data_IF_153331291906
#
_entry.id   IF_153331291906
#
_cell.length_a   1.000
_cell.length_b   1.000
_cell.length_c   1.000
_cell.angle_alpha   90.00
_cell.angle_beta   90.00
_cell.angle_gamma   90.00
#
_symmetry.space_group_name_H-M   'P 1'
#
loop_
_entity.id
_entity.type
_entity.pdbx_description
1 polymer ?
#
# COMPACT_ATOMS: atom_id res chain seq x y z
N UNK A 1 -15.50 -2.57 -2.25
CA UNK A 1 -15.90 -2.96 -2.99
C UNK A 1 -15.57 -3.75 -4.23
N UNK A 2 -14.27 -2.92 -4.31
CA UNK A 2 -13.65 -3.39 -5.81
C UNK A 2 -12.42 -4.75 -5.36
N UNK A 3 -12.26 -5.32 -4.21
CA UNK A 3 -11.37 -6.29 -3.93
C UNK A 3 -11.67 -7.48 -4.25
N UNK A 4 -11.68 -8.20 -4.92
CA UNK A 4 -12.60 -9.97 -5.36
C UNK A 4 -13.69 -9.52 -6.21
N UNK A 5 -14.27 -10.94 -6.15
CA UNK A 5 -15.51 -11.14 -6.52
C UNK A 5 -16.24 -11.16 -5.49
N UNK A 6 -17.60 -11.61 -5.79
CA UNK A 6 -18.12 -12.05 -4.68
C UNK A 6 -17.81 -13.49 -3.61
N UNK A 7 -17.44 -14.16 -4.84
CA UNK A 7 -17.46 -15.49 -4.16
C UNK A 7 -15.97 -15.44 -3.61
N UNK A 8 -15.01 -14.72 -4.51
CA UNK A 8 -13.65 -14.94 -3.48
C UNK A 8 -13.60 -14.25 -1.69
N UNK A 9 -14.29 -13.09 -1.98
CA UNK A 9 -14.45 -12.25 -0.59
C UNK A 9 -14.94 -13.36 0.09
N UNK A 10 -16.04 -14.30 -0.02
CA UNK A 10 -17.01 -15.36 0.80
C UNK A 10 -16.00 -16.72 1.42
N UNK A 11 -15.12 -16.89 0.78
CA UNK A 11 -13.92 -17.76 0.79
C UNK A 11 -12.65 -17.61 1.21
N UNK A 12 -11.99 -16.40 0.78
CA UNK A 12 -10.98 -15.80 1.18
C UNK A 12 -10.63 -15.92 2.46
N UNK A 13 -9.37 -15.49 3.10
CA UNK A 13 -9.12 -15.20 4.37
C UNK A 13 -8.23 -14.01 3.95
N UNK A 14 -8.38 -12.80 4.74
CA UNK A 14 -7.25 -12.01 4.95
C UNK A 14 -5.34 -12.25 5.55
N UNK A 15 -5.40 -12.95 6.63
CA UNK A 15 -4.51 -13.85 6.34
C UNK A 15 -4.00 -14.48 5.39
N UNK A 16 -4.82 -15.52 4.86
CA UNK A 16 -4.23 -16.16 3.81
C UNK A 16 -3.97 -15.18 2.57
N UNK A 17 -4.40 -13.84 2.41
CA UNK A 17 -3.77 -13.13 1.09
C UNK A 17 -2.90 -12.63 1.02
N UNK A 18 -2.37 -12.61 3.06
CA UNK A 18 -1.02 -11.52 3.40
C UNK A 18 0.18 -12.67 3.06
N UNK A 19 -0.48 -14.44 3.83
CA UNK A 19 0.51 -14.82 3.43
C UNK A 19 1.42 -15.53 2.34
N UNK A 20 0.44 -15.25 1.02
CA UNK A 20 0.52 -15.81 0.04
C UNK A 20 1.56 -14.12 -0.59
N UNK A 21 1.74 -13.20 0.08
CA UNK A 21 2.61 -12.41 -0.84
C UNK A 21 2.38 -12.51 -2.18
N UNK A 22 1.79 -12.32 -3.07
CA UNK A 22 1.32 -12.05 -4.34
C UNK A 22 1.61 -10.15 -4.83
N UNK A 23 2.49 -10.31 -5.59
CA UNK A 23 2.80 -8.74 -5.62
C UNK A 23 1.97 -7.99 -6.52
N UNK A 24 0.61 -8.66 -6.89
CA UNK A 24 -0.13 -7.87 -7.13
C UNK A 24 -1.91 -7.88 -6.16
N UNK A 25 -1.67 -8.29 -5.21
CA UNK A 25 -2.91 -8.31 -3.88
C UNK A 25 -3.05 -6.77 -3.21
N UNK A 26 -4.26 -6.58 -3.51
CA UNK A 26 -4.57 -5.36 -3.28
C UNK A 26 -4.91 -5.26 -1.85
N UNK A 27 -4.84 -6.08 -0.96
CA UNK A 27 -5.00 -5.93 0.87
C UNK A 27 -3.04 -5.43 1.42
N UNK A 28 -2.20 -5.67 0.78
CA UNK A 28 -1.42 -4.89 1.09
C UNK A 28 -0.82 -4.00 1.02
N UNK A 29 -1.09 -3.16 -0.17
CA UNK A 29 -0.67 -1.56 -0.18
C UNK A 29 -1.73 -1.21 0.89
N UNK A 30 -2.82 -1.11 1.52
CA UNK A 30 -3.59 -0.44 2.16
C UNK A 30 -3.32 -1.13 3.56
N UNK A 31 -2.71 -2.09 3.89
CA UNK A 31 -2.07 -2.43 5.07
C UNK A 31 -0.96 -1.76 5.65
N UNK A 32 -0.16 -1.96 4.33
CA UNK A 32 1.22 -1.03 4.71
C UNK A 32 0.99 0.34 5.20
N UNK A 33 0.07 0.88 4.19
CA UNK A 33 0.42 2.66 4.15
C UNK A 33 -0.64 2.53 5.84
N UNK A 34 -1.01 1.77 6.42
CA UNK A 34 -1.56 1.90 7.71
C UNK A 34 -0.78 1.21 9.20
N UNK A 35 0.14 1.07 8.39
CA UNK A 35 1.35 0.36 9.55
C UNK A 35 0.87 -0.73 10.23
N UNK A 36 0.38 -1.99 9.10
CA UNK A 36 -0.19 -2.82 10.00
C UNK A 36 1.04 -3.70 10.67
N UNK A 37 0.21 -4.42 11.70
CA UNK A 37 1.00 -5.41 12.81
C UNK A 37 0.73 -6.67 12.46
N UNK A 38 1.85 -8.15 12.37
CA UNK A 38 0.72 -9.12 12.78
C UNK A 38 1.14 -9.66 13.57
N UNK A 39 0.14 -10.66 14.20
CA UNK A 39 0.46 -11.49 15.49
C UNK A 39 0.67 -12.95 14.69
N UNK A 40 1.52 -13.35 14.50
CA UNK A 40 2.20 -14.96 14.33
C UNK A 40 2.19 -15.55 15.71
N UNK A 41 1.81 -16.98 14.83
CA UNK A 41 1.07 -17.78 16.62
C UNK A 41 1.16 -19.37 16.05
N UNK A 42 2.35 -19.95 16.82
CA UNK A 42 2.48 -21.56 16.18
C UNK A 42 2.17 -22.65 17.50
N UNK A 43 1.86 -23.88 17.81
CA UNK A 43 1.91 -24.54 18.76
C UNK A 43 3.33 -25.02 18.69
N UNK A 44 3.59 -24.29 20.06
CA UNK A 44 5.08 -24.53 20.66
C UNK A 44 5.31 -25.81 21.19
N UNK A 45 6.62 -26.20 21.78
CA UNK A 45 6.62 -27.73 22.23
C UNK A 45 6.10 -27.71 23.38
N UNK A 46 5.15 -29.05 24.36
CA UNK A 46 4.91 -29.10 25.42
C UNK A 46 3.51 -27.97 25.07
N UNK A 47 2.78 -28.38 23.97
CA UNK A 47 1.74 -28.05 24.03
C UNK A 47 1.35 -26.65 24.21
N UNK A 48 2.27 -25.53 24.37
CA UNK A 48 2.63 -24.14 24.69
C UNK A 48 2.26 -23.32 23.76
N UNK A 49 0.94 -22.49 23.27
CA UNK A 49 1.01 -21.70 22.28
C UNK A 49 2.22 -20.65 22.33
N UNK A 50 2.90 -20.29 21.12
CA UNK A 50 4.11 -19.33 21.12
C UNK A 50 3.59 -18.41 20.09
N UNK A 51 3.80 -16.77 20.58
CA UNK A 51 2.69 -15.82 19.48
C UNK A 51 4.13 -14.68 19.36
N UNK A 52 4.07 -14.42 18.68
CA UNK A 52 5.16 -13.28 18.26
C UNK A 52 4.58 -12.21 17.26
N UNK A 53 5.11 -10.81 17.12
CA UNK A 53 4.66 -9.79 16.51
C UNK A 53 5.61 -9.34 15.37
N UNK A 54 5.23 -9.07 14.58
CA UNK A 54 5.52 -8.28 13.14
C UNK A 54 5.61 -7.39 12.28
N UNK A 55 5.95 -6.72 12.37
CA UNK A 55 5.50 -5.12 10.93
C UNK A 55 5.04 -5.63 10.08
N UNK A 56 4.36 -5.59 9.39
CA UNK A 56 3.81 -5.94 7.68
C UNK A 56 4.72 -5.52 6.79
N UNK A 57 5.45 -4.58 6.94
CA UNK A 57 6.54 -4.15 6.23
C UNK A 57 8.00 -5.19 6.34
N UNK A 58 8.17 -5.65 7.10
CA UNK A 58 9.35 -6.51 8.19
C UNK A 58 8.63 -7.84 7.52
N UNK A 59 7.57 -8.23 7.14
CA UNK A 59 6.92 -9.65 6.99
C UNK A 59 7.59 -10.63 5.70
N UNK A 60 7.57 -9.53 4.44
CA UNK A 60 8.19 -9.73 3.63
C UNK A 60 9.72 -10.07 2.66
N UNK A 61 10.40 -11.09 3.16
CA UNK A 61 11.77 -11.09 2.68
C UNK A 61 11.76 -11.34 1.28
N UNK A 62 11.10 -11.64 0.46
CA UNK A 62 11.53 -11.56 -1.08
C UNK A 62 10.34 -12.08 -1.32
N UNK A 63 10.21 -12.14 -3.45
CA UNK A 63 9.27 -12.96 -3.81
C UNK A 63 8.55 -14.20 -3.46
N UNK A 64 7.46 -14.12 -2.73
CA UNK A 64 7.15 -14.86 -1.86
C UNK A 64 7.36 -16.12 -0.93
N UNK A 65 8.49 -15.30 -0.54
CA UNK A 65 9.17 -15.41 0.83
C UNK A 65 8.63 -14.21 2.17
N UNK A 66 8.57 -14.82 3.21
CA UNK A 66 8.13 -14.65 4.08
C UNK A 66 9.00 -15.02 5.28
N UNK A 67 8.91 -14.32 6.81
CA UNK A 67 9.64 -13.91 7.77
C UNK A 67 8.76 -15.30 8.71
N UNK A 68 7.89 -16.27 7.92
CA UNK A 68 7.00 -17.64 8.87
C UNK A 68 7.90 -18.64 8.98
N UNK A 69 7.86 -19.29 10.37
CA UNK A 69 8.46 -20.16 11.02
C UNK A 69 7.73 -21.73 10.71
N UNK A 70 8.38 -22.88 10.33
CA UNK A 70 7.41 -23.93 10.38
C UNK A 70 6.15 -24.06 11.39
N UNK A 71 4.71 -24.33 11.06
CA UNK A 71 3.75 -24.51 11.84
C UNK A 71 3.13 -22.83 12.40
N UNK A 72 3.89 -21.69 11.96
CA UNK A 72 3.70 -20.64 12.33
C UNK A 72 2.36 -20.15 11.17
N UNK A 73 1.23 -19.68 11.65
CA UNK A 73 0.29 -18.60 10.57
C UNK A 73 -0.16 -17.17 11.36
N UNK A 74 -0.65 -16.66 10.42
CA UNK A 74 -1.18 -15.59 11.01
C UNK A 74 -2.37 -15.34 12.05
N UNK A 75 -2.36 -15.23 12.90
CA UNK A 75 -3.79 -15.32 14.00
C UNK A 75 -4.63 -13.89 13.58
N UNK A 76 -3.64 -12.69 13.51
CA UNK A 76 -4.27 -11.26 13.71
C UNK A 76 -3.51 -10.31 12.86
N UNK A 77 -4.19 -9.51 12.39
CA UNK A 77 -3.69 -8.02 11.82
C UNK A 77 -4.49 -7.23 12.61
N UNK A 78 -3.26 -6.50 12.83
CA UNK A 78 -3.99 -4.96 13.83
C UNK A 78 -3.06 -3.52 12.77
N UNK A 79 -4.23 -2.75 12.51
CA UNK A 79 -3.44 -1.50 12.41
C UNK A 79 -4.63 -0.47 12.90
N UNK A 80 -3.90 0.99 12.90
CA UNK A 80 -4.54 1.90 13.37
C UNK A 80 -5.57 2.29 12.98
N UNK A 81 -6.47 3.34 13.52
CA UNK A 81 -7.79 3.92 12.34
C UNK A 81 -7.06 5.30 12.47
N UNK A 82 -7.29 5.86 10.90
CA UNK A 82 -6.29 7.08 10.30
C UNK A 82 -6.53 7.91 11.63
N UNK A 83 -7.22 8.00 12.26
CA UNK A 83 -7.10 9.55 13.10
C UNK A 83 -7.05 10.70 12.62
N UNK A 84 -6.47 11.85 12.63
CA UNK A 84 -6.06 12.88 12.30
C UNK A 84 -5.79 12.62 10.59
N UNK A 85 -5.25 11.91 10.65
CA UNK A 85 -4.71 10.62 9.21
C UNK A 85 -5.23 10.77 8.28
N UNK A 86 -5.26 11.40 6.99
CA UNK A 86 -5.92 10.83 5.80
C UNK A 86 -5.75 9.43 5.06
N UNK A 87 -6.72 8.64 4.60
CA UNK A 87 -6.32 7.66 3.86
C UNK A 87 -6.80 7.39 2.62
N UNK A 88 -6.21 7.31 1.57
CA UNK A 88 -6.78 7.04 0.26
C UNK A 88 -6.23 5.86 -0.39
N UNK A 89 -6.68 4.67 -1.10
CA UNK A 89 -6.16 3.73 -2.05
C UNK A 89 -7.28 3.71 -3.35
N UNK A 90 -6.71 3.02 -4.23
CA UNK A 90 -7.01 2.96 -5.97
C UNK A 90 -6.90 1.89 -6.23
N UNK A 91 -7.29 1.11 -7.21
CA UNK A 91 -7.01 -0.01 -7.50
C UNK A 91 -7.66 0.59 -9.20
N UNK A 92 -6.06 0.15 -10.00
CA UNK A 92 -6.48 -0.03 -11.51
C UNK A 92 -6.35 -1.06 -11.76
N UNK A 93 -7.51 -1.83 -12.88
CA UNK A 93 -7.80 -2.84 -13.27
C UNK A 93 -7.80 -2.89 -14.92
N UNK A 94 -7.88 -3.52 -16.01
CA UNK A 94 -8.70 -3.10 -17.17
C UNK A 94 -10.05 -3.56 -17.34
N UNK A 95 -10.52 -4.58 -16.16
CA UNK A 95 -12.31 -4.13 -15.87
C UNK A 95 -12.74 -3.22 -14.64
N UNK A 96 -13.41 -2.91 -14.41
CA UNK A 96 -14.10 -2.26 -12.97
C UNK A 96 -14.15 -3.46 -12.38
N UNK A 97 -14.80 -4.32 -12.31
CA UNK A 97 -14.96 -5.60 -11.42
C UNK A 97 -14.65 -6.50 -11.51
N UNK A 98 -14.38 -8.14 -10.84
CA UNK A 98 -13.87 -9.03 -11.11
C UNK A 98 -12.50 -9.24 -11.73
N UNK A 99 -11.63 -7.97 -11.89
CA UNK A 99 -10.51 -8.10 -11.93
C UNK A 99 -9.12 -8.00 -11.43
N UNK A 100 -8.26 -8.24 -11.39
CA UNK A 100 -6.74 -8.77 -11.18
C UNK A 100 -6.51 -6.92 -11.57
N UNK A 101 -5.76 -6.45 -10.17
CA UNK A 101 -5.01 -5.00 -10.19
C UNK A 101 -3.75 -4.74 -11.36
N UNK A 102 -3.65 -4.14 -12.13
CA UNK A 102 -2.51 -3.69 -12.86
C UNK A 102 -1.76 -3.09 -11.77
N UNK A 103 -2.35 -2.34 -10.99
CA UNK A 103 -1.20 -1.32 -10.13
C UNK A 103 -2.43 -1.39 -9.18
N UNK A 104 -2.15 -1.34 -7.78
CA UNK A 104 -3.02 -0.76 -6.72
C UNK A 104 -2.14 0.13 -5.77
N UNK A 105 -2.89 1.14 -5.58
CA UNK A 105 -1.84 1.92 -4.81
C UNK A 105 -2.51 2.77 -3.40
N UNK A 106 -1.99 2.52 -2.17
CA UNK A 106 -2.72 3.34 -0.98
C UNK A 106 -1.49 4.52 -0.41
N UNK A 107 -2.25 5.03 -0.20
CA UNK A 107 -1.57 6.60 0.59
C UNK A 107 -1.88 6.91 2.01
N UNK A 108 -1.42 7.27 2.86
CA UNK A 108 -2.04 8.01 4.06
C UNK A 108 -0.57 9.03 4.75
N UNK A 109 -0.95 10.31 5.04
CA UNK A 109 -0.70 11.25 5.74
C UNK A 109 -0.98 12.07 6.38
N UNK A 110 -0.86 13.12 7.49
CA UNK A 110 -1.37 13.91 8.13
C UNK A 110 -1.00 14.64 7.38
N UNK A 111 -1.77 16.03 7.95
CA UNK A 111 -1.74 17.30 7.02
C UNK A 111 -1.06 18.39 8.28
N UNK A 112 -0.28 18.78 8.14
CA UNK A 112 0.40 19.89 9.01
C UNK A 112 0.35 21.32 7.84
N UNK A 113 -0.26 21.82 8.69
CA UNK A 113 -0.57 23.72 7.76
C UNK A 113 -0.14 23.30 6.47
N UNK A 114 -0.86 22.58 5.80
CA UNK A 114 -0.68 22.48 4.05
C UNK A 114 0.02 21.33 3.55
N UNK A 115 1.27 21.27 4.60
CA UNK A 115 2.09 19.98 4.17
C UNK A 115 2.08 19.01 4.51
N UNK A 116 2.75 17.74 3.51
CA UNK A 116 2.23 16.23 3.63
C UNK A 116 3.17 16.03 4.53
N UNK A 117 2.80 14.96 5.89
CA UNK A 117 3.90 15.33 6.70
C UNK A 117 3.31 13.41 7.32
N UNK A 118 4.36 12.22 7.86
CA UNK A 118 4.16 11.35 8.10
C UNK A 118 3.58 10.26 6.79
N UNK A 119 4.09 10.57 5.91
CA UNK A 119 3.62 9.70 4.59
C UNK A 119 3.99 8.52 4.31
N UNK A 120 3.31 7.75 3.70
CA UNK A 120 3.00 6.40 3.49
C UNK A 120 2.47 5.81 2.27
N UNK A 121 3.47 5.60 1.86
CA UNK A 121 2.77 5.40 0.50
C UNK A 121 3.41 3.91 0.22
N UNK A 122 2.63 2.76 -0.56
CA UNK A 122 2.32 1.66 -1.06
C UNK A 122 1.79 1.30 -2.01
N UNK A 123 2.54 0.33 -3.18
CA UNK A 123 2.08 -0.02 -4.18
C UNK A 123 2.12 -1.54 -4.36
N UNK A 124 1.17 -1.92 -5.26
CA UNK A 124 1.26 -3.65 -5.59
C UNK A 124 1.94 -3.59 -7.07
N UNK A 125 2.49 -4.32 -8.14
CA UNK A 125 2.78 -4.00 -9.40
C UNK A 125 4.08 -3.59 -9.59
N UNK A 126 4.84 -2.60 -8.67
CA UNK A 126 5.87 -2.18 -8.88
C UNK A 126 7.29 -2.69 -8.47
N UNK A 127 7.48 -3.90 -7.47
CA UNK A 127 8.12 -4.67 -6.98
C UNK A 127 7.56 -5.97 -6.95
N UNK A 128 8.95 -6.85 -6.77
CA UNK A 128 8.00 -8.42 -6.74
C UNK A 128 7.29 -8.68 -5.72
N UNK A 129 7.26 -7.99 -4.33
CA UNK A 129 6.95 -8.58 -3.23
C UNK A 129 6.03 -7.46 -2.42
N UNK A 130 4.90 -7.29 -2.01
CA UNK A 130 4.38 -5.78 -1.58
C UNK A 130 5.31 -4.94 -0.32
N UNK A 131 5.22 -3.75 -0.60
CA UNK A 131 6.91 -3.02 0.28
C UNK A 131 5.98 -1.36 -0.04
N UNK A 132 6.55 -0.60 0.44
CA UNK A 132 6.59 0.77 0.61
C UNK A 132 7.31 1.16 -0.07
N UNK A 133 6.79 2.16 -0.68
CA UNK A 133 7.29 3.19 -2.01
C UNK A 133 7.97 4.59 -1.14
N UNK A 134 9.38 4.06 -0.05
CA UNK A 134 9.79 4.98 0.27
C UNK A 134 10.87 5.70 0.28
N UNK A 135 11.31 5.48 -1.15
CA UNK A 135 11.78 6.99 -1.73
C UNK A 135 10.76 7.73 -2.52
N UNK A 136 9.68 7.70 -3.06
CA UNK A 136 8.52 8.11 -2.88
C UNK A 136 7.78 9.06 -1.78
N UNK A 137 7.80 7.83 -0.68
CA UNK A 137 7.63 8.83 0.05
C UNK A 137 8.51 9.86 0.67
N UNK A 138 9.79 9.72 0.42
CA UNK A 138 11.00 11.23 0.80
C UNK A 138 10.75 11.88 -0.01
N UNK A 139 10.28 11.72 -1.14
CA UNK A 139 10.18 12.88 -2.20
C UNK A 139 9.02 13.49 -2.11
N UNK A 140 8.27 13.62 -1.10
CA UNK A 140 7.05 13.72 -0.79
C UNK A 140 6.53 14.32 0.28
N UNK A 141 7.78 13.63 1.31
CA UNK A 141 7.47 14.51 3.26
C UNK A 141 7.80 15.47 3.43
N UNK A 142 7.55 16.21 3.93
CA UNK A 142 7.36 17.78 4.05
C UNK A 142 6.97 18.84 3.20
N UNK A 143 6.80 18.39 2.26
CA UNK A 143 6.25 18.77 0.83
C UNK A 143 4.85 19.25 0.68
N UNK A 144 4.50 20.44 0.21
CA UNK A 144 3.32 21.13 -0.10
C UNK A 144 2.35 20.50 -1.73
N UNK A 145 1.46 20.05 -1.83
CA UNK A 145 0.76 19.21 -3.00
C UNK A 145 1.27 20.19 -3.78
N UNK A 146 1.42 21.36 -4.20
CA UNK A 146 1.51 22.18 -5.23
C UNK A 146 3.32 22.50 -5.30
N UNK A 147 4.18 21.96 -4.83
CA UNK A 147 5.50 21.93 -4.78
C UNK A 147 5.77 20.74 -5.27
N UNK A 148 4.59 19.95 -5.67
CA UNK A 148 5.16 18.45 -6.02
C UNK A 148 5.26 18.47 -7.56
N UNK A 149 6.27 18.45 -8.43
CA UNK A 149 6.97 17.94 -9.73
C UNK A 149 7.16 16.90 -10.22
N UNK A 150 5.93 16.53 -11.00
CA UNK A 150 6.43 15.12 -12.23
C UNK A 150 7.33 14.64 -12.82
N UNK A 151 8.31 15.46 -12.80
CA UNK A 151 9.66 15.05 -13.28
C UNK A 151 10.11 14.38 -12.34
N UNK A 152 10.02 15.33 -10.95
CA UNK A 152 11.24 14.64 -9.71
C UNK A 152 10.32 13.40 -9.55
N UNK A 153 9.13 12.92 -9.57
CA UNK A 153 8.37 11.66 -9.74
C UNK A 153 8.42 10.60 -10.53
N UNK A 154 8.37 11.13 -11.23
CA UNK A 154 9.11 10.18 -12.69
C UNK A 154 10.56 9.50 -12.59
N UNK A 155 11.59 10.67 -12.02
CA UNK A 155 13.02 10.13 -11.55
C UNK A 155 13.06 9.00 -10.67
N UNK A 156 12.25 9.45 -9.58
CA UNK A 156 12.18 8.92 -8.57
C UNK A 156 11.79 7.54 -9.09
N UNK A 157 10.50 7.48 -9.56
CA UNK A 157 10.04 5.92 -9.83
C UNK A 157 10.95 4.88 -10.88
N UNK A 158 11.73 5.74 -12.01
CA UNK A 158 12.68 5.21 -12.85
C UNK A 158 13.61 4.65 -11.90
N UNK A 159 14.11 5.14 -11.23
CA UNK A 159 15.28 4.68 -10.59
C UNK A 159 15.42 3.90 -9.65
N UNK A 160 14.26 4.06 -8.40
CA UNK A 160 13.78 3.32 -7.39
C UNK A 160 13.20 1.60 -7.86
N UNK A 161 12.43 1.62 -9.02
CA UNK A 161 12.36 0.29 -9.36
C UNK A 161 12.09 -0.48 -10.68
N UNK A 162 12.83 -2.13 -9.83
CA UNK A 162 13.06 -2.70 -11.36
C UNK A 162 12.16 -2.26 -12.53
N UNK A 163 12.49 -2.20 -13.76
CA UNK A 163 12.13 -2.60 -15.08
C UNK A 163 11.20 -3.90 -15.07
N UNK A 164 9.76 -3.73 -15.18
CA UNK A 164 9.29 -5.64 -15.53
C UNK A 164 8.34 -5.36 -15.95
N UNK A 165 8.35 -6.04 -17.34
CA UNK A 165 6.72 -6.14 -18.37
C UNK A 165 6.14 -7.31 -17.17
N UNK A 166 4.83 -7.56 -17.61
CA UNK A 166 4.07 -8.54 -17.12
C UNK A 166 2.91 -8.83 -17.91
N UNK A 167 2.16 -10.06 -17.79
CA UNK A 167 1.16 -10.08 -18.45
C UNK A 167 0.24 -9.46 -18.38
N UNK A 168 -0.31 -8.72 -17.04
CA UNK A 168 -1.49 -8.12 -16.88
C UNK A 168 -0.94 -6.21 -17.44
N UNK A 169 0.48 -5.88 -17.24
CA UNK A 169 0.45 -4.25 -17.73
C UNK A 169 1.81 -4.66 -17.86
N UNK A 170 2.12 -3.47 -18.66
CA UNK A 170 3.49 -3.17 -19.43
C UNK A 170 4.60 -2.15 -17.76
N UNK A 171 5.65 -2.64 -18.08
CA UNK A 171 6.47 -1.45 -16.98
C UNK A 171 5.86 0.63 -17.09
N UNK A 172 6.11 0.48 -18.59
CA UNK A 172 5.54 1.81 -18.96
C UNK A 172 4.04 2.54 -18.43
N UNK A 173 3.17 1.55 -18.46
CA UNK A 173 1.92 1.84 -18.06
C UNK A 173 1.69 1.91 -16.36
N UNK A 174 2.92 0.80 -15.59
CA UNK A 174 2.47 0.98 -14.49
C UNK A 174 3.18 2.03 -13.98
N UNK A 175 4.24 2.36 -14.37
CA UNK A 175 5.12 3.49 -14.06
C UNK A 175 4.33 4.99 -13.94
N UNK A 176 3.74 5.45 -15.07
CA UNK A 176 2.59 6.42 -15.34
C UNK A 176 2.02 6.11 -14.88
N UNK A 177 1.17 4.96 -14.43
CA UNK A 177 -0.25 4.63 -13.01
C UNK A 177 0.34 5.52 -11.82
N UNK A 178 1.49 4.89 -11.61
CA UNK A 178 2.20 4.95 -10.23
C UNK A 178 2.10 6.55 -9.90
N UNK A 179 2.96 7.04 -10.62
CA UNK A 179 2.89 8.56 -10.49
C UNK A 179 1.41 9.52 -10.43
N UNK A 180 0.81 9.03 -11.69
CA UNK A 180 -0.46 9.48 -11.96
C UNK A 180 -1.34 9.50 -10.58
N UNK A 181 -1.56 8.27 -9.76
CA UNK A 181 -1.95 8.20 -7.99
C UNK A 181 -1.63 8.66 -7.12
N UNK A 182 -0.05 9.14 -7.15
CA UNK A 182 0.16 10.06 -6.31
C UNK A 182 0.08 11.60 -6.53
N UNK A 183 0.04 12.14 -7.86
CA UNK A 183 -0.69 13.44 -7.96
C UNK A 183 -2.08 13.40 -7.51
N UNK A 184 -2.75 12.26 -7.73
CA UNK A 184 -4.38 12.13 -7.54
C UNK A 184 -4.51 12.15 -6.28
N UNK A 185 -3.23 11.19 -5.47
CA UNK A 185 -3.92 11.33 -4.24
C UNK A 185 -3.94 13.45 -3.16
N UNK A 186 -2.41 13.64 -4.13
CA UNK A 186 -2.40 15.49 -3.63
C UNK A 186 -3.21 16.14 -3.75
N UNK A 187 -3.61 15.83 -5.41
CA UNK A 187 -4.78 16.88 -5.92
C UNK A 187 -5.92 16.87 -4.94
N UNK A 188 -6.75 15.80 -4.61
CA UNK A 188 -7.85 15.93 -3.88
C UNK A 188 -7.03 16.63 -2.39
N UNK A 189 -5.74 16.58 -1.73
CA UNK A 189 -5.94 17.56 -0.60
C UNK A 189 -6.06 18.62 -1.17
N UNK A 190 -5.20 19.12 -2.02
CA UNK A 190 -5.17 20.79 -2.42
C UNK A 190 -6.87 21.29 -2.35
N UNK A 191 -7.62 20.08 -3.36
CA UNK A 191 -8.94 20.64 -3.32
C UNK A 191 -9.63 20.81 -1.93
N UNK A 192 -9.57 20.02 -1.05
CA UNK A 192 -10.40 19.86 0.42
C UNK A 192 -9.86 21.13 1.09
N UNK A 193 -8.15 21.17 1.07
CA UNK A 193 -7.78 22.66 2.01
C UNK A 193 -8.27 24.14 1.21
N UNK A 194 -8.54 24.38 -0.11
CA UNK A 194 -9.10 25.32 -0.76
C UNK A 194 -10.71 25.30 -0.01
N UNK A 195 -11.29 24.31 -0.56
CA UNK A 195 -12.68 24.43 0.40
C UNK A 195 -12.93 24.78 1.93
N UNK A 196 -12.14 24.06 2.33
CA UNK A 196 -12.11 24.88 3.58
C UNK A 196 -11.58 26.52 3.95
N UNK A 197 -10.33 26.73 3.63
CA UNK A 197 -10.14 28.15 3.48
C UNK A 197 -11.53 29.03 3.02
N UNK A 198 -12.68 28.55 2.05
CA UNK A 198 -13.28 29.43 1.92
C UNK A 198 -14.53 29.81 2.64
N UNK A 199 -14.39 28.98 3.44
CA UNK A 199 -16.02 28.45 4.75
C UNK A 199 -15.52 29.73 5.98
N UNK A 200 -14.32 30.59 5.98
CA UNK A 200 -14.58 31.19 7.32
C UNK A 200 -13.90 32.72 6.23
N UNK A 201 -15.42 33.32 5.77
CA UNK A 201 -15.95 34.77 5.48
C UNK A 201 -17.28 35.13 5.81
#
# INVERSE_FOLDING_TARGET
>A
RRFGSPPIRSTATLGGNIANGSPIGDSMPCLLALDATLTLRRRGARGKDETRRVELQAFYTGQKRTVLQPGEYIEAVEFSRPGPRQFRAHKISKRFEQDISATCAAMSWCDDGGRLTDVRLAYNGLTPFPARARELEAAIEGRRPDELDVATLDDVIARSYTHRDGLRATWAYRALVARNLVLRFVQHEAAALAAAGTGER
#
